data_IF_774813143371
#
_entry.id   IF_774813143371
#
_cell.length_a   1.000
_cell.length_b   1.000
_cell.length_c   1.000
_cell.angle_alpha   90.00
_cell.angle_beta   90.00
_cell.angle_gamma   90.00
#
_symmetry.space_group_name_H-M   'P 1'
#
loop_
_entity.id
_entity.type
_entity.pdbx_description
1 polymer ?
#
# COMPACT_ATOMS: atom_id res chain seq x y z
N UNK A 1 10.35 -18.42 12.58
CA UNK A 1 9.46 -18.67 11.36
C UNK A 1 8.16 -18.22 11.20
N UNK A 2 8.41 -16.66 10.05
CA UNK A 2 7.25 -15.65 9.88
C UNK A 2 6.48 -16.33 8.59
N UNK A 3 5.03 -15.88 8.70
CA UNK A 3 4.34 -15.65 6.88
C UNK A 3 4.92 -14.96 6.31
N UNK A 4 4.97 -13.82 6.75
CA UNK A 4 5.38 -12.64 6.05
C UNK A 4 6.58 -11.79 6.58
N UNK A 5 7.67 -11.47 5.44
CA UNK A 5 8.57 -10.29 5.99
C UNK A 5 8.54 -9.08 6.03
N UNK A 6 8.57 -8.06 6.81
CA UNK A 6 8.80 -6.40 6.26
C UNK A 6 10.13 -6.31 6.07
N UNK A 7 9.62 -5.67 4.82
CA UNK A 7 11.75 -5.25 4.80
C UNK A 7 11.61 -3.72 4.44
N UNK A 8 13.02 -3.45 4.80
CA UNK A 8 13.25 -1.92 4.87
C UNK A 8 13.86 -1.63 3.37
N UNK A 9 13.15 -0.83 2.41
CA UNK A 9 14.14 -0.56 1.15
C UNK A 9 14.07 1.34 0.82
N UNK A 10 14.14 1.83 1.51
CA UNK A 10 13.81 3.02 1.28
C UNK A 10 13.10 4.00 1.47
N UNK A 11 11.97 3.08 2.01
CA UNK A 11 10.46 3.64 1.95
C UNK A 11 10.17 4.14 3.90
N UNK A 12 9.46 5.67 4.01
CA UNK A 12 9.33 6.11 5.29
C UNK A 12 7.65 5.94 5.42
N UNK A 13 6.93 6.21 6.52
CA UNK A 13 5.56 6.64 6.73
C UNK A 13 4.88 8.13 6.64
N UNK A 14 4.16 8.25 6.61
CA UNK A 14 3.49 9.44 6.71
C UNK A 14 3.75 10.37 5.04
N UNK A 15 3.24 11.36 4.43
CA UNK A 15 3.32 11.90 3.30
C UNK A 15 4.33 12.66 3.04
N UNK A 16 5.38 12.74 4.26
CA UNK A 16 6.72 13.09 3.74
C UNK A 16 7.77 12.85 3.40
N UNK A 17 7.66 11.30 2.34
CA UNK A 17 8.76 10.51 2.37
C UNK A 17 9.78 10.53 1.64
N UNK A 18 9.66 11.60 0.06
CA UNK A 18 11.20 12.12 -0.51
C UNK A 18 10.71 13.26 -0.99
N UNK A 19 11.74 14.28 -0.87
CA UNK A 19 12.30 15.79 -1.21
C UNK A 19 12.31 15.74 -2.68
N UNK A 20 12.41 15.23 -3.43
CA UNK A 20 12.50 14.82 -5.08
C UNK A 20 11.62 13.83 -5.10
N UNK A 21 11.07 13.68 -6.50
CA UNK A 21 10.20 12.49 -7.33
C UNK A 21 11.45 11.60 -6.79
N UNK A 22 10.86 10.18 -6.23
CA UNK A 22 11.76 8.88 -6.43
C UNK A 22 12.12 8.25 -7.38
N UNK A 23 13.47 7.74 -7.55
CA UNK A 23 13.93 7.04 -8.27
C UNK A 23 14.71 5.55 -7.89
N UNK A 24 15.57 4.92 -8.77
CA UNK A 24 15.57 3.93 -8.26
C UNK A 24 17.19 4.02 -7.00
N UNK A 25 17.58 5.11 -6.72
CA UNK A 25 18.39 5.53 -6.06
C UNK A 25 18.11 5.66 -4.57
N UNK A 26 16.80 6.54 -4.42
CA UNK A 26 15.81 6.20 -3.37
C UNK A 26 15.30 4.86 -3.23
N UNK A 27 14.31 4.30 -3.91
CA UNK A 27 13.67 2.60 -3.38
C UNK A 27 14.62 1.55 -3.98
N UNK A 28 15.24 1.08 -2.99
CA UNK A 28 16.28 -0.03 -2.81
C UNK A 28 15.48 -1.12 -3.34
N UNK A 29 14.94 -1.04 -4.64
CA UNK A 29 14.44 -2.13 -5.29
C UNK A 29 15.05 -3.33 -5.63
N UNK A 30 16.61 -3.02 -5.74
CA UNK A 30 17.48 -4.00 -6.08
C UNK A 30 17.69 -5.10 -4.73
N UNK A 31 17.57 -4.40 -3.68
CA UNK A 31 17.29 -5.24 -2.17
C UNK A 31 16.12 -6.23 -2.24
N UNK A 32 14.84 -5.29 -2.46
CA UNK A 32 13.54 -6.57 -2.82
C UNK A 32 13.89 -7.61 -3.70
N UNK A 33 14.74 -7.85 -4.62
CA UNK A 33 15.05 -8.66 -5.59
C UNK A 33 16.27 -9.63 -5.43
N UNK A 34 17.03 -9.32 -4.32
CA UNK A 34 18.06 -10.13 -4.09
C UNK A 34 17.71 -10.67 -2.76
N UNK A 35 16.44 -9.75 -1.70
CA UNK A 35 15.96 -11.37 -1.02
C UNK A 35 14.80 -12.20 -1.33
N UNK A 36 14.15 -11.89 -2.70
CA UNK A 36 12.89 -12.90 -3.27
C UNK A 36 14.32 -13.82 -4.08
N UNK A 37 15.04 -13.73 -4.73
CA UNK A 37 16.17 -14.63 -4.96
C UNK A 37 16.93 -15.50 -4.13
N UNK A 38 16.63 -15.10 -3.10
CA UNK A 38 17.10 -15.76 -1.68
C UNK A 38 16.00 -16.52 -0.85
N UNK A 39 14.67 -15.98 -0.78
CA UNK A 39 13.67 -16.49 -0.20
C UNK A 39 12.45 -16.76 -0.91
N UNK A 40 12.93 -17.30 -2.04
CA UNK A 40 11.55 -17.08 -3.24
C UNK A 40 9.90 -17.78 -2.85
N UNK A 41 10.39 -18.52 -1.78
CA UNK A 41 8.41 -18.69 -1.48
C UNK A 41 8.07 -17.70 -0.07
N UNK A 42 9.44 -16.48 0.27
CA UNK A 42 8.71 -16.03 1.69
C UNK A 42 7.32 -14.62 1.16
N UNK A 43 6.82 -14.37 1.66
CA UNK A 43 5.50 -12.85 1.20
C UNK A 43 6.47 -12.30 1.86
N UNK A 44 6.73 -11.08 0.75
CA UNK A 44 7.43 -9.65 1.58
C UNK A 44 6.43 -8.77 1.83
N UNK A 45 6.50 -7.81 2.45
CA UNK A 45 5.89 -7.01 2.72
C UNK A 45 6.48 -5.34 2.55
N UNK A 46 5.64 -4.22 2.26
CA UNK A 46 5.91 -2.89 2.15
C UNK A 46 5.19 -2.39 2.75
N UNK A 47 6.46 -1.63 3.57
CA UNK A 47 5.40 -0.69 4.31
C UNK A 47 5.73 0.71 3.75
N UNK A 48 4.86 1.54 4.52
CA UNK A 48 4.92 3.34 3.91
C UNK A 48 4.78 3.36 2.20
N UNK A 49 4.26 2.36 1.58
CA UNK A 49 4.24 2.39 0.78
C UNK A 49 2.43 3.76 -0.27
N UNK A 50 2.67 4.72 0.33
CA UNK A 50 1.40 5.44 -0.07
C UNK A 50 2.39 6.10 -1.14
N UNK A 51 1.36 6.78 -2.03
CA UNK A 51 1.81 6.68 -3.19
C UNK A 51 1.80 8.55 -3.29
N UNK A 52 1.05 9.28 -2.66
CA UNK A 52 1.02 10.84 -2.33
C UNK A 52 0.79 11.29 -3.45
N UNK A 53 -0.45 10.58 -4.20
CA UNK A 53 -1.27 11.28 -5.26
C UNK A 53 -1.01 13.40 -5.63
N UNK A 54 -0.42 13.52 -6.41
CA UNK A 54 -0.41 14.83 -6.89
C UNK A 54 -1.35 15.72 -7.03
N UNK A 55 -2.70 15.50 -7.66
CA UNK A 55 -3.90 15.90 -7.92
C UNK A 55 -4.76 15.48 -6.19
N UNK A 56 -4.37 14.97 -5.00
CA UNK A 56 -4.75 15.31 -4.28
C UNK A 56 -4.07 15.79 -3.24
N UNK A 57 -2.99 16.51 -3.63
CA UNK A 57 -1.77 17.57 -2.96
C UNK A 57 -2.40 18.94 -3.12
N UNK A 58 -2.87 19.01 -4.77
CA UNK A 58 -3.79 20.06 -5.28
C UNK A 58 -4.81 20.91 -4.56
N UNK A 59 -5.96 19.83 -4.82
CA UNK A 59 -6.68 19.85 -4.06
C UNK A 59 -7.48 20.13 -2.48
N UNK A 60 -5.81 19.85 -1.95
CA UNK A 60 -6.02 20.24 -0.44
C UNK A 60 -5.18 21.54 -0.31
N UNK A 61 -4.47 22.07 -1.08
CA UNK A 61 -3.99 23.42 -1.36
C UNK A 61 -5.01 24.47 -1.77
N UNK A 62 -5.45 24.16 -3.13
CA UNK A 62 -6.61 24.73 -3.38
C UNK A 62 -7.76 25.14 -2.88
N UNK A 63 -7.82 24.43 -1.50
CA UNK A 63 -9.23 24.42 -0.45
C UNK A 63 -8.46 24.55 0.56
N UNK A 64 -7.58 25.47 0.62
CA UNK A 64 -7.01 26.20 1.78
C UNK A 64 -6.11 25.17 3.12
N UNK A 65 -5.33 24.41 2.44
CA UNK A 65 -4.05 23.37 2.85
C UNK A 65 -3.01 24.49 2.40
N UNK A 66 -1.90 23.66 3.29
CA UNK A 66 -0.58 24.55 3.11
C UNK A 66 0.12 23.25 2.96
N UNK A 67 0.18 21.85 2.10
CA UNK A 67 0.83 20.89 1.99
C UNK A 67 2.17 21.36 1.19
N UNK A 68 3.38 21.38 1.65
CA UNK A 68 4.42 21.29 0.96
C UNK A 68 4.38 20.19 -0.35
N UNK A 69 5.09 20.37 -1.85
CA UNK A 69 5.46 19.56 -2.06
C UNK A 69 6.36 18.51 -1.98
N UNK A 70 5.90 16.84 -2.41
CA UNK A 70 6.09 15.54 -1.47
C UNK A 70 5.93 14.77 -2.50
N UNK A 71 6.13 13.42 -2.03
CA UNK A 71 6.83 12.48 -3.23
C UNK A 71 6.39 11.38 -2.44
N UNK A 72 5.40 10.49 -2.96
CA UNK A 72 5.36 8.91 -2.15
C UNK A 72 5.81 7.45 -3.09
N UNK A 73 5.83 6.24 -3.09
CA UNK A 73 6.00 5.60 -3.73
C UNK A 73 5.57 5.50 -5.13
N UNK A 74 5.96 5.33 -5.90
CA UNK A 74 5.22 5.00 -7.45
C UNK A 74 4.69 3.96 -7.57
N UNK A 75 3.58 3.84 -8.11
CA UNK A 75 2.79 2.84 -8.41
C UNK A 75 3.32 1.64 -9.21
N UNK A 76 4.32 2.28 -10.08
CA UNK A 76 5.02 1.40 -10.99
C UNK A 76 6.31 0.61 -10.32
N UNK A 77 6.71 1.16 -9.03
CA UNK A 77 7.49 0.23 -8.44
C UNK A 77 7.37 -0.37 -7.66
N UNK A 78 5.65 -0.19 -6.90
CA UNK A 78 5.14 -1.11 -6.23
C UNK A 78 5.00 -2.26 -6.85
N UNK A 79 4.55 -2.43 -8.68
CA UNK A 79 4.21 -3.37 -9.27
C UNK A 79 5.55 -4.19 -9.24
N UNK A 80 6.82 -3.17 -9.52
CA UNK A 80 7.88 -3.81 -9.76
C UNK A 80 8.51 -4.92 -8.53
N UNK A 81 7.82 -4.79 -7.48
CA UNK A 81 7.90 -5.45 -6.12
C UNK A 81 6.87 -6.42 -5.76
N UNK A 82 5.64 -6.38 -6.89
CA UNK A 82 5.09 -7.63 -6.54
C UNK A 82 5.39 -8.29 -7.62
N UNK A 83 6.07 -8.42 -8.77
CA UNK A 83 6.83 -9.28 -9.38
C UNK A 83 7.60 -10.07 -8.70
N UNK A 84 8.21 -9.37 -7.94
CA UNK A 84 9.53 -9.81 -7.00
C UNK A 84 8.88 -9.99 -5.13
N UNK A 85 7.96 -10.85 -5.12
CA UNK A 85 7.73 -11.65 -3.64
C UNK A 85 7.10 -10.40 -3.20
N UNK A 86 6.66 -9.54 -3.18
CA UNK A 86 5.67 -8.68 -2.13
C UNK A 86 4.44 -9.00 -2.34
N UNK A 87 3.06 -9.18 -1.75
CA UNK A 87 2.11 -9.67 -1.38
C UNK A 87 1.41 -8.73 -0.23
N UNK A 88 2.02 -7.45 0.49
CA UNK A 88 1.32 -7.06 0.87
C UNK A 88 1.78 -5.55 1.19
N UNK A 89 0.85 -4.65 0.95
CA UNK A 89 1.62 -3.49 0.80
C UNK A 89 0.93 -2.83 1.56
N UNK A 90 1.79 -1.77 2.27
CA UNK A 90 0.79 -0.83 3.47
C UNK A 90 0.43 0.70 2.98
N UNK A 91 -0.78 0.82 2.85
CA UNK A 91 -1.50 2.55 2.24
C UNK A 91 -2.43 3.04 3.25
N UNK A 92 -1.58 4.42 3.50
CA UNK A 92 -2.73 5.27 4.56
C UNK A 92 -2.63 6.18 4.24
N UNK A 93 -1.60 6.78 4.08
CA UNK A 93 -1.41 8.07 3.72
C UNK A 93 -2.38 8.63 2.42
N UNK A 94 -2.41 8.12 1.63
CA UNK A 94 -3.40 8.24 0.35
C UNK A 94 -4.87 8.10 0.66
N UNK A 95 -5.27 7.37 1.48
CA UNK A 95 -6.66 7.59 2.14
C UNK A 95 -7.17 8.69 3.13
N UNK A 96 -6.28 9.31 3.76
CA UNK A 96 -6.14 10.21 4.70
C UNK A 96 -6.48 11.52 3.82
N UNK A 97 -5.39 11.74 2.79
CA UNK A 97 -5.19 12.58 1.46
C UNK A 97 -6.45 12.77 0.97
N UNK A 98 -7.25 11.40 0.86
CA UNK A 98 -8.15 11.81 -0.57
C UNK A 98 -9.69 12.24 0.62
N UNK A 99 -9.67 11.61 1.74
CA UNK A 99 -10.48 12.20 2.92
C UNK A 99 -10.15 13.29 2.35
N UNK A 100 -9.68 13.81 3.25
CA UNK A 100 -9.37 15.20 3.92
C UNK A 100 -9.25 16.48 2.75
N UNK A 101 -8.61 15.91 1.54
CA UNK A 101 -9.07 17.06 0.33
C UNK A 101 -10.62 16.93 0.05
N UNK A 102 -11.65 16.20 0.11
CA UNK A 102 -13.09 16.40 -0.32
C UNK A 102 -13.64 17.33 0.85
N UNK A 103 -13.12 16.87 2.03
CA UNK A 103 -13.43 18.13 3.75
C UNK A 103 -13.17 19.19 3.02
N UNK A 104 -12.11 19.49 2.78
CA UNK A 104 -11.56 20.87 2.51
C UNK A 104 -12.34 21.56 1.84
N UNK A 105 -12.75 21.03 0.34
CA UNK A 105 -13.16 21.00 -0.60
C UNK A 105 -14.79 21.46 -0.11
N UNK A 106 -15.60 20.61 0.53
CA UNK A 106 -16.71 20.90 0.74
C UNK A 106 -16.65 22.02 1.78
N UNK A 107 -16.10 22.26 2.89
CA UNK A 107 -15.94 23.52 4.56
C UNK A 107 -16.01 24.15 3.45
N UNK A 108 -14.73 25.02 2.05
CA UNK A 108 -14.61 26.09 1.69
C UNK A 108 -15.69 26.51 0.65
N UNK A 109 -15.79 25.76 -0.09
CA UNK A 109 -17.18 25.64 -1.04
C UNK A 109 -18.60 26.12 -1.18
N UNK A 110 -18.80 25.67 0.30
CA UNK A 110 -20.45 25.68 0.63
C UNK A 110 -20.05 25.74 2.92
N UNK A 111 -19.44 26.88 3.15
CA UNK A 111 -19.45 27.42 4.04
C UNK A 111 -20.82 27.12 5.71
N UNK A 112 -21.46 27.44 4.99
CA UNK A 112 -23.09 27.03 5.75
C UNK A 112 -23.96 25.85 6.07
N UNK A 113 -22.41 24.56 4.89
CA UNK A 113 -22.96 23.00 4.90
C UNK A 113 -22.17 22.96 6.76
N UNK A 114 -22.93 21.98 7.48
CA UNK A 114 -22.69 21.35 8.36
C UNK A 114 -23.18 20.30 9.10
N UNK A 115 -23.61 19.32 7.87
CA UNK A 115 -24.57 18.02 8.04
C UNK A 115 -22.79 16.99 7.55
N UNK A 116 -22.75 16.25 8.92
CA UNK A 116 -21.09 15.47 8.93
C UNK A 116 -21.58 14.94 7.43
N UNK A 117 -22.40 14.19 7.12
CA UNK A 117 -22.92 13.09 6.42
C UNK A 117 -22.78 13.72 4.67
N UNK A 118 -22.37 15.26 4.57
CA UNK A 118 -22.09 16.02 3.14
C UNK A 118 -20.63 16.16 2.84
N UNK A 119 -20.09 16.31 3.94
CA UNK A 119 -18.67 15.87 4.26
C UNK A 119 -18.20 14.47 3.86
N UNK A 120 -18.62 13.33 4.85
CA UNK A 120 -18.71 11.85 4.57
C UNK A 120 -18.47 10.97 3.79
N UNK A 121 -19.99 11.64 2.81
CA UNK A 121 -20.01 11.05 1.44
C UNK A 121 -18.69 11.25 0.55
N UNK A 122 -18.83 12.05 -0.44
CA UNK A 122 -17.43 12.23 -0.75
C UNK A 122 -16.20 11.85 -0.04
N UNK A 123 -16.05 12.13 0.76
CA UNK A 123 -14.63 11.65 1.47
C UNK A 123 -14.98 10.22 1.09
N UNK A 124 -15.51 9.19 1.61
CA UNK A 124 -15.93 7.89 1.73
C UNK A 124 -15.85 7.56 -0.26
N UNK A 125 -16.65 8.27 -1.37
CA UNK A 125 -16.53 7.88 -2.41
C UNK A 125 -14.83 8.05 -3.07
N UNK A 126 -14.40 8.92 -2.74
CA UNK A 126 -12.72 9.26 -3.03
C UNK A 126 -11.78 8.44 -2.71
N UNK A 127 -12.74 7.97 -1.19
CA UNK A 127 -11.22 6.72 -0.96
C UNK A 127 -11.46 5.50 -1.91
N UNK A 128 -12.51 5.16 -1.89
CA UNK A 128 -13.29 3.98 -2.42
C UNK A 128 -12.57 3.68 -3.74
N UNK A 129 -12.69 5.04 -4.63
CA UNK A 129 -12.43 5.36 -5.94
C UNK A 129 -10.52 5.02 -6.10
N UNK A 130 -9.80 5.66 -4.64
CA UNK A 130 -8.54 5.25 -4.70
C UNK A 130 -8.20 4.06 -4.41
N UNK A 131 -8.98 3.51 -3.49
CA UNK A 131 -8.74 1.76 -3.24
C UNK A 131 -9.03 0.87 -4.31
N UNK A 132 -10.10 0.96 -5.32
CA UNK A 132 -10.72 0.75 -6.76
C UNK A 132 -9.32 0.26 -7.45
N UNK A 133 -8.16 1.62 -7.48
CA UNK A 133 -7.28 1.90 -8.66
C UNK A 133 -6.16 0.92 -7.80
N UNK A 134 -5.84 1.01 -6.64
CA UNK A 134 -4.68 0.29 -6.08
C UNK A 134 -5.24 -1.50 -6.36
N UNK A 135 -6.59 -1.87 -5.94
CA UNK A 135 -6.43 -3.15 -6.38
C UNK A 135 -6.77 -3.34 -8.15
N UNK A 136 -6.95 -3.16 -8.58
CA UNK A 136 -6.99 -2.78 -10.01
C UNK A 136 -5.31 -3.19 -10.51
N UNK A 137 -3.78 -1.68 -9.88
CA UNK A 137 -2.96 -1.64 -10.71
C UNK A 137 -2.10 -3.04 -9.86
N UNK A 138 -2.64 -3.63 -8.87
CA UNK A 138 -1.96 -4.46 -8.08
C UNK A 138 -2.40 -6.03 -8.33
N UNK A 139 -3.47 -6.31 -9.02
CA UNK A 139 -3.48 -7.52 -10.06
C UNK A 139 -4.44 -8.28 -8.92
N UNK A 140 -5.08 -7.43 -8.00
CA UNK A 140 -6.12 -7.87 -7.23
C UNK A 140 -7.75 -8.35 -7.23
N UNK A 141 -8.02 -7.29 -8.40
CA UNK A 141 -9.09 -7.30 -8.97
C UNK A 141 -9.57 -8.43 -9.45
N UNK A 142 -10.98 -8.77 -9.18
CA UNK A 142 -11.06 -10.48 -9.74
C UNK A 142 -11.13 -11.65 -9.09
N UNK A 143 -10.25 -11.70 -8.29
CA UNK A 143 -9.31 -12.56 -7.61
C UNK A 143 -10.43 -13.18 -6.45
N UNK A 144 -11.00 -12.47 -5.60
CA UNK A 144 -12.02 -12.59 -4.58
C UNK A 144 -12.86 -13.67 -4.24
N UNK A 145 -13.18 -14.30 -5.51
CA UNK A 145 -14.31 -15.80 -5.40
C UNK A 145 -13.50 -16.81 -5.87
N UNK A 146 -11.92 -16.76 -6.07
CA UNK A 146 -11.18 -17.77 -6.45
C UNK A 146 -10.36 -18.46 -5.03
N UNK A 147 -10.52 -17.72 -3.87
CA UNK A 147 -10.65 -18.06 -2.73
C UNK A 147 -11.20 -18.88 -1.62
N UNK A 148 -10.73 -20.20 -1.02
CA UNK A 148 -11.88 -21.05 -0.16
C UNK A 148 -11.37 -20.10 1.19
N UNK A 149 -11.56 -19.58 1.90
CA UNK A 149 -11.42 -19.44 3.30
C UNK A 149 -11.26 -20.56 4.29
N UNK A 150 -10.00 -20.22 4.45
CA UNK A 150 -9.68 -21.65 5.92
C UNK A 150 -9.96 -21.16 6.90
N UNK A 151 -11.00 -21.90 7.96
CA UNK A 151 -11.12 -21.27 9.74
C UNK A 151 -9.69 -21.67 9.69
N UNK A 152 -9.39 -21.01 11.24
CA UNK A 152 -8.25 -20.40 11.84
C UNK A 152 -7.61 -21.98 12.54
N UNK A 153 -8.58 -22.41 13.16
CA UNK A 153 -8.74 -24.16 14.41
C UNK A 153 -8.17 -24.80 12.88
N UNK A 154 -8.42 -25.25 11.55
CA UNK A 154 -7.93 -25.67 10.46
C UNK A 154 -6.22 -25.36 10.16
N UNK A 155 -6.17 -23.74 10.04
CA UNK A 155 -4.39 -23.33 9.98
C UNK A 155 -3.83 -24.06 11.45
N UNK A 156 -4.18 -23.97 12.41
CA UNK A 156 -3.65 -24.26 13.59
C UNK A 156 -3.24 -26.11 13.23
N UNK A 157 -3.68 -26.31 12.96
CA UNK A 157 -3.77 -27.83 12.97
C UNK A 157 -2.61 -28.02 11.95
N UNK A 158 -2.61 -27.41 10.72
CA UNK A 158 -1.30 -27.56 9.85
C UNK A 158 0.02 -26.60 9.97
N UNK A 159 0.01 -25.55 11.21
CA UNK A 159 1.18 -25.30 11.48
C UNK A 159 1.75 -26.44 12.60
N UNK A 160 0.73 -26.78 13.44
CA UNK A 160 1.42 -27.92 13.81
C UNK A 160 2.02 -29.23 13.11
N UNK A 161 1.26 -29.30 12.23
CA UNK A 161 1.99 -30.32 11.25
C UNK A 161 2.91 -30.33 10.27
N UNK A 162 3.49 -28.66 10.43
CA UNK A 162 4.71 -28.36 9.55
C UNK A 162 4.79 -28.27 8.07
N UNK A 163 2.84 -27.92 7.96
CA UNK A 163 2.37 -27.97 6.66
C UNK A 163 2.48 -26.95 6.01
N UNK A 164 2.55 -25.63 6.55
CA UNK A 164 3.53 -24.44 6.54
C UNK A 164 4.70 -23.92 6.85
N UNK A 165 5.37 -24.93 7.35
CA UNK A 165 6.93 -24.74 7.28
C UNK A 165 7.89 -23.99 5.86
N UNK A 166 8.44 -22.53 6.31
CA UNK A 166 9.30 -21.62 5.37
C UNK A 166 9.98 -22.87 4.47
N UNK A 167 10.20 -23.20 2.93
CA UNK A 167 10.82 -23.70 2.60
C UNK A 167 11.78 -23.01 1.82
N UNK A 168 13.30 -23.21 2.69
CA UNK A 168 14.20 -22.64 2.05
C UNK A 168 15.37 -23.07 1.23
N UNK A 169 15.55 -21.97 0.51
CA UNK A 169 16.27 -23.48 -1.23
C UNK A 169 17.74 -24.08 -0.14
N UNK A 170 17.93 -23.99 0.93
CA UNK A 170 18.87 -25.09 0.74
C UNK A 170 18.56 -26.61 1.53
N UNK A 171 18.12 -26.77 0.13
CA UNK A 171 18.40 -28.18 -0.28
C UNK A 171 18.95 -28.67 -1.39
N UNK A 172 19.04 -27.83 -2.30
CA UNK A 172 19.52 -28.84 -3.45
C UNK A 172 21.72 -28.52 -3.80
N UNK A 173 22.08 -28.19 -2.39
CA UNK A 173 23.87 -28.48 -2.13
C UNK A 173 23.49 -29.08 -0.93
N UNK A 174 23.68 -30.85 -0.70
CA UNK A 174 24.50 -31.79 -0.43
C UNK A 174 24.46 -32.87 -1.20
#
# INVERSE_FOLDING_TARGET
KVDALAIACGTSHGAYKFSRRPDGDILAMHVIEAIHQKLPNTHLVMHGSSSVPQELQDIINNYGGEMPQTFGVPVEEIVRGIRHGVRKINIDTDCRMAMAAQFRKVAVSNRAEFDPRKFLKPAMDAMRDLCRERFEAFGCAGNASRIKVMPLDEMARRYAAGLLDTQVAASRAA
#
